data_IF_630283483417
#
_entry.id   IF_630283483417
#
_cell.length_a   1.000
_cell.length_b   1.000
_cell.length_c   1.000
_cell.angle_alpha   90.00
_cell.angle_beta   90.00
_cell.angle_gamma   90.00
#
_symmetry.space_group_name_H-M   'P 1'
#
loop_
_entity.id
_entity.type
_entity.pdbx_description
1 polymer ?
#
# COMPACT_ATOMS: atom_id res chain seq x y z
N UNK A 1 21.56 4.17 -0.31
CA UNK A 1 20.86 4.78 -0.36
C UNK A 1 19.03 4.78 -0.83
N UNK A 2 19.31 4.02 -1.88
CA UNK A 2 18.20 3.83 -2.81
C UNK A 2 17.24 2.69 -2.18
N UNK A 3 17.76 1.73 -1.15
CA UNK A 3 16.89 0.61 -0.59
C UNK A 3 15.86 1.32 0.28
N UNK A 4 16.36 2.31 1.26
CA UNK A 4 15.70 2.99 2.39
C UNK A 4 14.68 3.79 1.17
N UNK A 5 14.91 4.29 0.41
CA UNK A 5 13.91 5.07 -0.03
C UNK A 5 12.79 4.23 -1.12
N UNK A 6 13.06 3.19 -1.66
CA UNK A 6 12.22 1.75 -2.02
C UNK A 6 11.52 1.61 -1.12
N UNK A 7 12.13 1.05 0.85
CA UNK A 7 11.08 0.53 1.54
C UNK A 7 9.92 1.87 2.26
N UNK A 8 10.59 3.13 1.97
CA UNK A 8 9.73 4.71 2.49
C UNK A 8 8.44 4.60 1.15
N UNK A 9 8.78 4.53 -0.45
CA UNK A 9 7.91 4.65 -1.04
C UNK A 9 7.02 3.94 -1.16
N UNK A 10 7.17 2.17 -0.71
CA UNK A 10 6.60 0.86 -0.89
C UNK A 10 5.67 1.65 0.34
N UNK A 11 5.88 1.98 1.66
CA UNK A 11 5.04 1.75 2.92
C UNK A 11 4.13 2.93 2.09
N UNK A 12 4.87 4.19 1.98
CA UNK A 12 3.59 5.44 1.67
C UNK A 12 2.55 4.53 0.78
N UNK A 13 2.77 3.72 -0.53
CA UNK A 13 1.87 3.39 -1.37
C UNK A 13 0.58 2.53 -0.64
N UNK A 14 1.26 1.62 0.24
CA UNK A 14 0.55 1.25 0.85
C UNK A 14 -0.80 1.85 1.85
N UNK A 15 -0.29 3.07 2.46
CA UNK A 15 -0.66 3.74 3.58
C UNK A 15 -2.33 4.37 2.52
N UNK A 16 -1.45 5.10 1.10
CA UNK A 16 -2.70 5.88 0.71
C UNK A 16 -3.81 4.64 -0.08
N UNK A 17 -3.13 3.30 -0.32
CA UNK A 17 -4.17 2.46 -0.16
C UNK A 17 -5.23 2.36 0.47
N UNK A 18 -4.64 2.46 2.21
CA UNK A 18 -5.45 2.29 2.64
C UNK A 18 -6.80 3.29 3.40
N UNK A 19 -5.78 4.85 3.14
CA UNK A 19 -6.81 6.00 3.13
C UNK A 19 -7.83 5.81 2.04
N UNK A 20 -7.73 5.29 0.77
CA UNK A 20 -8.52 5.00 -0.15
C UNK A 20 -9.83 3.95 0.15
N UNK A 21 -9.29 2.98 0.80
CA UNK A 21 -10.29 2.19 1.30
C UNK A 21 -11.10 2.76 2.36
N UNK A 22 -10.82 3.54 3.05
CA UNK A 22 -11.71 3.83 3.93
C UNK A 22 -12.64 4.97 3.49
N UNK A 23 -12.73 5.56 2.73
CA UNK A 23 -13.02 6.75 2.38
C UNK A 23 -13.67 5.76 1.44
N UNK A 24 -13.60 5.08 0.00
CA UNK A 24 -14.67 4.44 -0.71
C UNK A 24 -14.99 3.91 0.10
N UNK A 25 -14.99 3.04 1.23
CA UNK A 25 -15.95 2.18 1.56
C UNK A 25 -17.41 2.97 2.18
N UNK A 26 -17.05 4.23 3.01
CA UNK A 26 -17.92 5.22 3.60
C UNK A 26 -18.75 5.40 3.01
N UNK A 27 -18.13 5.85 1.34
CA UNK A 27 -18.98 6.95 0.75
C UNK A 27 -19.76 5.49 -0.57
N UNK A 28 -19.28 4.36 -0.72
CA UNK A 28 -19.83 3.12 -1.22
C UNK A 28 -19.28 3.15 -2.82
N UNK A 29 -18.30 4.13 -3.19
CA UNK A 29 -17.53 4.70 -3.82
C UNK A 29 -16.76 3.29 -4.39
N UNK A 30 -17.27 2.25 -5.48
CA UNK A 30 -16.63 1.38 -6.41
C UNK A 30 -15.38 1.52 -6.71
N UNK A 31 -14.85 2.82 -7.03
CA UNK A 31 -13.81 3.29 -8.26
C UNK A 31 -13.13 3.32 -6.92
N UNK A 32 -13.30 3.82 -5.90
CA UNK A 32 -12.22 4.53 -4.97
C UNK A 32 -11.87 2.64 -4.37
N UNK A 33 -12.78 2.13 -3.80
CA UNK A 33 -12.12 0.82 -3.59
C UNK A 33 -11.34 0.14 -4.33
N UNK A 34 -11.83 -0.04 -5.72
CA UNK A 34 -11.05 -0.59 -6.94
C UNK A 34 -9.65 -0.15 -7.23
N UNK A 35 -9.79 0.98 -6.92
CA UNK A 35 -8.21 1.83 -6.66
C UNK A 35 -7.02 1.59 -5.82
N UNK A 36 -8.10 1.73 -4.37
CA UNK A 36 -7.15 0.86 -3.61
C UNK A 36 -6.49 -0.13 -3.40
N UNK A 37 -7.69 -1.23 -3.83
CA UNK A 37 -7.40 -3.15 -4.01
C UNK A 37 -5.69 -2.69 -5.10
N UNK A 38 -6.03 -1.87 -6.44
CA UNK A 38 -4.97 -2.14 -7.02
C UNK A 38 -3.52 -1.46 -6.10
N UNK A 39 -3.64 -0.03 -5.75
CA UNK A 39 -2.58 0.31 -4.84
C UNK A 39 -1.74 -0.77 -3.98
N UNK A 40 -3.11 -1.36 -2.89
CA UNK A 40 -2.15 -2.27 -1.62
C UNK A 40 -1.98 -3.00 -2.49
N UNK A 41 -2.35 -4.35 -3.79
CA UNK A 41 -1.48 -4.97 -4.56
C UNK A 41 -0.14 -5.05 -5.15
N UNK A 42 0.07 -3.31 -5.79
CA UNK A 42 1.12 -2.70 -6.33
C UNK A 42 1.84 -2.55 -5.18
N UNK A 43 1.58 -2.17 -3.97
CA UNK A 43 2.50 -2.02 -2.96
C UNK A 43 3.01 -3.67 -2.44
N UNK A 44 2.38 -4.34 -2.41
CA UNK A 44 2.51 -5.80 -1.96
C UNK A 44 3.37 -6.49 -2.72
N UNK A 45 3.85 -6.32 -3.90
CA UNK A 45 4.20 -6.70 -5.07
C UNK A 45 6.25 -6.25 -5.21
N UNK A 46 5.60 -4.91 -4.91
CA UNK A 46 6.99 -4.05 -4.66
C UNK A 46 7.71 -4.57 -3.41
N UNK A 47 7.01 -4.70 -2.12
CA UNK A 47 7.62 -5.35 -0.78
C UNK A 47 8.37 -6.52 -1.45
N UNK A 48 7.88 -7.62 -1.81
CA UNK A 48 8.71 -8.74 -2.22
C UNK A 48 9.83 -8.57 -3.01
N UNK A 49 10.13 -7.21 -3.80
CA UNK A 49 11.43 -6.97 -4.43
C UNK A 49 12.36 -6.60 -3.59
N UNK A 50 11.64 -5.52 -2.67
CA UNK A 50 13.06 -5.10 -1.23
C UNK A 50 13.03 -5.69 -0.37
N UNK A 51 12.17 -7.49 -0.25
CA UNK A 51 12.27 -8.19 0.86
C UNK A 51 11.63 -7.83 2.43
N UNK A 52 10.64 -6.71 2.10
CA UNK A 52 9.96 -6.16 3.08
C UNK A 52 8.54 -7.00 3.23
N UNK A 53 8.77 -7.07 4.85
CA UNK A 53 7.51 -7.87 5.21
C UNK A 53 6.17 -6.80 5.67
N UNK A 54 5.53 -6.32 5.09
CA UNK A 54 4.41 -5.03 5.01
C UNK A 54 3.44 -5.73 6.28
N UNK A 55 3.68 -6.79 6.31
CA UNK A 55 2.68 -6.94 7.81
C UNK A 55 3.26 -7.42 8.42
N UNK A 56 4.04 -7.36 9.08
CA UNK A 56 5.86 -7.49 10.34
C UNK A 56 6.00 -6.13 10.29
N UNK A 57 5.03 -5.49 11.13
CA UNK A 57 5.87 -4.20 11.67
C UNK A 57 6.49 -4.91 13.59
N UNK A 58 7.13 -5.40 13.16
CA UNK A 58 7.69 -5.89 14.59
C UNK A 58 9.20 -5.87 14.51
N UNK A 59 9.95 -5.42 15.47
CA UNK A 59 11.55 -6.19 15.00
C UNK A 59 10.93 -7.86 15.82
#
# INVERSE_FOLDING_TARGET
MLKGLGILSVCMLFIVGLIFLIIGTSSIDVILIIISLALMTASYLLASEFNINLLNWSK
#
